data_IF_580211423975
#
_entry.id   IF_580211423975
#
_cell.length_a   1.000
_cell.length_b   1.000
_cell.length_c   1.000
_cell.angle_alpha   90.00
_cell.angle_beta   90.00
_cell.angle_gamma   90.00
#
_symmetry.space_group_name_H-M   'P 1'
#
loop_
_entity.id
_entity.type
_entity.pdbx_description
1 polymer ?
#
# COMPACT_ATOMS: atom_id res chain seq x y z
N UNK A 1 16.34 10.62 7.32
CA UNK A 1 15.20 9.90 7.19
C UNK A 1 15.28 8.76 6.27
N UNK A 2 14.67 7.49 6.06
CA UNK A 2 15.31 6.74 5.38
C UNK A 2 14.31 5.99 4.51
N UNK A 3 14.34 5.65 3.35
CA UNK A 3 13.36 4.68 3.17
C UNK A 3 12.63 3.34 3.64
N UNK A 4 13.60 2.92 4.61
CA UNK A 4 13.10 1.63 5.19
C UNK A 4 12.21 2.29 6.52
N UNK A 5 12.17 3.42 7.01
CA UNK A 5 11.31 4.18 8.01
C UNK A 5 9.91 4.70 7.10
N UNK A 6 10.28 4.98 6.13
CA UNK A 6 8.71 5.27 5.42
C UNK A 6 7.65 3.93 4.85
N UNK A 7 8.69 2.87 4.85
CA UNK A 7 8.34 1.38 4.53
C UNK A 7 7.38 0.95 5.67
N UNK A 8 8.19 1.11 6.83
CA UNK A 8 7.60 0.81 8.29
C UNK A 8 6.18 2.32 8.62
N UNK A 9 6.52 3.33 8.28
CA UNK A 9 5.55 3.76 8.66
C UNK A 9 4.12 3.44 7.51
N UNK A 10 4.39 3.07 6.37
CA UNK A 10 3.13 2.47 5.55
C UNK A 10 2.53 1.49 5.85
N UNK A 11 3.16 0.21 6.48
CA UNK A 11 3.20 -1.12 6.94
C UNK A 11 2.35 -0.39 8.68
N UNK A 12 2.42 0.40 9.04
CA UNK A 12 2.03 0.76 10.14
C UNK A 12 0.73 1.32 10.26
N UNK A 13 0.29 2.22 9.12
CA UNK A 13 -0.57 2.70 8.69
C UNK A 13 -1.39 1.52 8.15
N UNK A 14 -1.12 1.01 7.00
CA UNK A 14 -2.17 -0.52 6.48
C UNK A 14 -2.62 -1.59 7.83
N UNK A 15 -1.55 -1.82 8.98
CA UNK A 15 -2.33 -2.26 9.37
C UNK A 15 -3.29 -2.12 10.56
N UNK A 16 -3.39 -1.21 10.05
CA UNK A 16 -4.72 -0.40 10.76
C UNK A 16 -6.32 -0.85 10.68
N UNK A 17 -6.21 -1.30 9.38
CA UNK A 17 -7.17 -1.62 8.69
C UNK A 17 -7.39 -3.06 9.23
N UNK A 18 -8.79 -3.47 9.38
CA UNK A 18 -9.13 -4.71 10.08
C UNK A 18 -9.20 -5.29 9.19
N UNK A 19 -8.32 -7.26 9.69
CA UNK A 19 -8.30 -8.13 9.05
C UNK A 19 -7.28 -8.15 8.09
N UNK A 20 -6.61 -7.14 7.70
CA UNK A 20 -5.83 -6.95 6.83
C UNK A 20 -4.11 -7.39 7.43
N UNK A 21 -3.56 -8.55 6.62
CA UNK A 21 -2.13 -9.12 7.31
C UNK A 21 -0.94 -7.76 6.63
N UNK A 22 -0.16 -7.01 7.38
CA UNK A 22 0.88 -6.62 6.24
C UNK A 22 2.39 -7.19 6.59
N UNK A 23 3.22 -7.24 5.34
CA UNK A 23 3.97 -8.08 5.34
C UNK A 23 5.00 -6.86 5.05
N UNK A 24 6.20 -7.20 5.39
CA UNK A 24 7.53 -6.09 5.23
C UNK A 24 8.49 -6.99 4.37
N UNK A 25 7.89 -7.98 3.95
CA UNK A 25 8.81 -8.00 2.51
C UNK A 25 7.53 -8.56 1.43
N UNK A 26 7.86 -9.44 0.67
CA UNK A 26 6.90 -9.72 -0.88
C UNK A 26 6.66 -11.59 -0.38
N UNK A 27 5.83 -11.67 0.02
CA UNK A 27 5.35 -13.24 0.77
C UNK A 27 5.50 -14.31 -0.31
N UNK A 28 5.85 -15.50 0.09
CA UNK A 28 6.23 -16.45 -0.94
C UNK A 28 4.64 -17.19 -1.08
N UNK A 29 4.20 -17.14 -0.11
CA UNK A 29 2.68 -17.48 0.13
C UNK A 29 1.49 -16.26 0.55
N UNK A 30 0.61 -16.61 -0.35
CA UNK A 30 -0.31 -15.49 0.67
C UNK A 30 -1.14 -15.61 1.06
N UNK A 31 -1.37 -15.60 2.56
CA UNK A 31 -2.40 -15.47 4.01
C UNK A 31 -3.42 -13.81 3.43
N UNK A 32 -4.32 -14.79 2.82
CA UNK A 32 -5.83 -13.19 1.97
C UNK A 32 -6.13 -13.01 3.43
N UNK A 33 -6.88 -12.02 3.25
CA UNK A 33 -6.38 -10.49 2.91
C UNK A 33 -4.79 -10.33 3.21
N UNK A 34 -3.94 -9.53 2.60
CA UNK A 34 -2.77 -9.19 2.58
C UNK A 34 -2.34 -7.75 2.09
N UNK A 35 -1.18 -7.07 2.35
CA UNK A 35 -0.30 -6.30 2.04
C UNK A 35 0.69 -6.48 2.11
N UNK A 36 1.67 -5.55 1.07
CA UNK A 36 3.33 -5.57 1.44
C UNK A 36 3.24 -4.07 0.67
N UNK A 37 4.56 -3.41 0.87
CA UNK A 37 5.10 -2.56 0.31
C UNK A 37 6.10 -2.52 -0.67
N UNK A 38 6.22 -2.03 -1.20
CA UNK A 38 7.74 -1.95 -2.30
C UNK A 38 7.77 -0.39 -2.89
N UNK A 39 8.99 0.19 -2.86
CA UNK A 39 9.67 1.68 -3.49
C UNK A 39 8.95 1.35 -4.56
N UNK A 40 8.31 2.43 -5.74
CA UNK A 40 8.63 2.28 -7.32
C UNK A 40 9.48 3.18 -7.76
N UNK A 41 9.86 4.11 -7.08
CA UNK A 41 10.41 5.09 -7.61
C UNK A 41 11.24 6.69 -6.38
N UNK A 42 12.16 7.09 -6.67
CA UNK A 42 13.07 7.79 -5.58
C UNK A 42 13.35 8.49 -6.77
N UNK A 43 12.95 10.16 -6.76
CA UNK A 43 13.56 10.76 -7.18
C UNK A 43 14.28 12.07 -6.49
N UNK A 44 15.81 11.77 -6.59
CA UNK A 44 16.56 12.66 -6.28
C UNK A 44 17.14 14.35 -6.46
N UNK A 45 16.34 14.26 -7.33
CA UNK A 45 16.71 15.72 -8.13
C UNK A 45 15.35 16.84 -7.77
N UNK A 46 14.74 16.66 -6.57
CA UNK A 46 13.61 17.35 -5.75
C UNK A 46 13.98 18.75 -5.27
N UNK A 47 15.56 18.81 -5.00
CA UNK A 47 15.87 20.08 -4.41
C UNK A 47 17.00 19.94 -4.21
N UNK A 48 17.89 20.63 -5.07
CA UNK A 48 19.26 21.44 -4.87
C UNK A 48 19.67 21.27 -3.70
N UNK A 49 19.46 22.40 -2.66
CA UNK A 49 19.31 22.72 -1.42
C UNK A 49 19.20 21.18 -0.19
N UNK A 50 18.85 20.28 -0.63
CA UNK A 50 18.84 19.07 0.12
C UNK A 50 17.85 18.78 1.41
N UNK A 51 16.92 19.06 0.67
CA UNK A 51 15.57 18.37 1.86
C UNK A 51 14.24 17.86 1.49
N UNK A 52 13.93 18.31 -0.04
CA UNK A 52 12.28 17.69 -0.76
C UNK A 52 13.14 16.98 -1.82
N UNK A 53 12.89 15.42 -1.32
CA UNK A 53 13.02 14.36 -2.10
C UNK A 53 11.59 13.83 -2.09
N UNK A 54 10.92 12.74 -3.65
CA UNK A 54 9.85 12.72 -3.44
C UNK A 54 9.74 11.14 -3.51
N UNK A 55 9.22 10.91 -3.20
CA UNK A 55 9.46 9.02 -3.35
C UNK A 55 7.77 8.66 -3.58
N UNK A 56 8.06 7.52 -4.68
CA UNK A 56 6.62 6.51 -5.15
C UNK A 56 6.62 5.71 -4.93
N UNK A 57 6.06 4.97 -3.74
CA UNK A 57 5.43 3.87 -3.43
C UNK A 57 4.41 2.89 -3.51
N UNK A 58 4.19 1.97 -3.64
CA UNK A 58 3.51 0.72 -4.30
C UNK A 58 3.09 0.06 -3.36
N UNK A 59 1.84 0.18 -2.47
CA UNK A 59 1.07 -0.59 -2.05
C UNK A 59 0.32 -1.74 -2.42
N UNK A 60 0.86 -3.30 -2.29
CA UNK A 60 -0.11 -4.07 -3.27
C UNK A 60 -0.84 -5.03 -2.30
N UNK A 61 -2.01 -5.05 -2.50
CA UNK A 61 -3.29 -5.70 -1.51
C UNK A 61 -3.55 -7.24 -2.50
N UNK A 62 -3.31 -7.92 -1.72
CA UNK A 62 -3.96 -9.52 -2.39
C UNK A 62 -4.98 -9.62 -1.59
N UNK A 63 -6.09 -9.56 -2.00
CA UNK A 63 -7.79 -9.34 -1.23
C UNK A 63 -7.88 -11.11 -1.46
N UNK A 64 -7.66 -11.82 -2.08
CA UNK A 64 -8.36 -13.31 -1.77
C UNK A 64 -8.58 -13.93 -3.42
N UNK A 65 -9.06 -15.24 -2.83
CA UNK A 65 -9.02 -16.06 -4.77
C UNK A 65 -9.99 -15.65 -5.44
N UNK A 66 -10.05 -15.38 -6.84
CA UNK A 66 -10.59 -14.74 -7.60
C UNK A 66 -11.64 -15.49 -7.86
N UNK A 67 -11.84 -16.69 -7.47
CA UNK A 67 -12.81 -17.30 -7.80
C UNK A 67 -14.42 -17.33 -6.44
N UNK A 68 -13.77 -16.46 -5.48
CA UNK A 68 -14.35 -16.34 -3.81
C UNK A 68 -15.19 -14.97 -4.67
N UNK A 69 -16.44 -14.76 -4.40
CA UNK A 69 -17.15 -13.75 -4.82
C UNK A 69 -17.50 -12.53 -3.59
N UNK A 70 -17.09 -12.80 -2.33
CA UNK A 70 -16.35 -12.01 -1.66
C UNK A 70 -15.22 -10.92 -1.44
N UNK A 71 -14.35 -11.83 -2.48
CA UNK A 71 -13.16 -11.34 -2.73
C UNK A 71 -12.91 -9.43 -3.83
N UNK A 72 -14.33 -9.65 -4.50
CA UNK A 72 -14.85 -8.97 -5.43
C UNK A 72 -15.37 -7.47 -4.44
N UNK A 73 -16.32 -8.07 -3.54
CA UNK A 73 -16.91 -6.94 -2.35
C UNK A 73 -15.22 -6.50 -1.62
N UNK A 74 -14.35 -7.21 -1.21
CA UNK A 74 -13.34 -6.17 -0.27
C UNK A 74 -12.68 -5.65 -1.30
N UNK A 75 -12.43 -6.02 -2.63
CA UNK A 75 -11.53 -5.17 -3.64
C UNK A 75 -12.53 -3.88 -3.48
N UNK A 76 -13.37 -3.60 -4.03
CA UNK A 76 -14.51 -2.43 -3.93
C UNK A 76 -14.36 -2.07 -2.28
N UNK A 77 -14.42 -2.35 -1.43
CA UNK A 77 -14.00 -1.71 -0.36
C UNK A 77 -12.87 -1.28 0.25
N UNK A 78 -11.55 -2.02 -0.12
CA UNK A 78 -10.22 -1.56 -0.29
C UNK A 78 -10.25 -0.23 -0.99
N UNK A 79 -10.71 -0.36 -2.01
CA UNK A 79 -10.13 1.27 -2.83
C UNK A 79 -11.25 2.36 -2.88
N UNK A 80 -12.09 1.84 -1.91
CA UNK A 80 -12.89 3.26 -1.39
C UNK A 80 -12.26 4.38 -0.93
N UNK A 81 -13.42 5.44 -1.08
CA UNK A 81 -13.22 7.21 -0.65
C UNK A 81 -12.90 7.27 1.18
N UNK A 82 -13.58 6.27 1.71
CA UNK A 82 -12.90 6.04 3.08
C UNK A 82 -13.76 4.77 4.23
N UNK A 83 -14.13 4.93 4.84
CA UNK A 83 -14.45 3.84 5.78
C UNK A 83 -13.03 2.95 6.31
N UNK A 84 -13.75 1.87 6.85
CA UNK A 84 -12.76 1.14 7.87
C UNK A 84 -11.91 0.31 7.40
N UNK A 85 -12.39 0.01 6.32
CA UNK A 85 -11.29 -0.97 4.87
C UNK A 85 -10.37 -0.33 4.16
N UNK A 86 -11.21 1.54 4.06
CA UNK A 86 -10.63 1.95 3.06
C UNK A 86 -8.78 2.10 2.91
N UNK A 87 -8.05 1.30 2.08
CA UNK A 87 -6.62 1.89 2.14
C UNK A 87 -6.45 3.37 2.24
N UNK A 88 -6.82 4.01 1.72
CA UNK A 88 -6.58 5.57 1.29
C UNK A 88 -6.61 6.39 2.49
N UNK A 89 -8.46 5.78 3.34
CA UNK A 89 -8.23 6.55 4.20
C UNK A 89 -7.35 5.87 5.41
N UNK A 90 -7.14 4.89 5.49
CA UNK A 90 -5.98 4.41 6.69
C UNK A 90 -4.27 5.08 6.36
N UNK A 91 -4.26 5.09 5.62
CA UNK A 91 -2.90 5.43 4.96
C UNK A 91 -3.04 7.27 5.43
N UNK A 92 -4.32 7.84 5.10
CA UNK A 92 -3.92 9.39 5.10
C UNK A 92 -4.60 9.88 6.80
N UNK A 93 -4.81 8.86 7.48
CA UNK A 93 -5.26 9.51 8.72
C UNK A 93 -4.33 9.66 9.56
N UNK A 94 -2.75 9.62 9.25
CA UNK A 94 -1.38 9.81 9.56
C UNK A 94 -0.64 10.15 8.22
N UNK A 95 -0.83 11.43 7.80
CA UNK A 95 0.41 11.49 6.25
C UNK A 95 1.38 12.48 6.69
N UNK A 96 2.14 12.10 7.90
CA UNK A 96 3.20 12.34 8.15
C UNK A 96 4.05 10.85 8.48
N UNK A 97 3.57 9.67 8.43
CA UNK A 97 3.59 8.28 8.95
C UNK A 97 4.51 8.30 10.36
N UNK A 98 4.24 8.89 11.00
CA UNK A 98 4.23 9.00 12.39
C UNK A 98 5.91 10.02 12.52
N UNK A 99 6.23 10.93 11.82
CA UNK A 99 6.85 11.90 11.47
C UNK A 99 8.02 11.32 10.38
N UNK A 100 7.68 9.96 9.89
CA UNK A 100 8.52 9.45 8.74
C UNK A 100 8.88 10.29 7.26
N UNK A 101 7.93 11.36 7.07
CA UNK A 101 8.24 12.01 6.31
C UNK A 101 6.95 13.52 6.07
N UNK A 102 7.31 14.54 5.35
CA UNK A 102 7.03 15.92 5.76
C UNK A 102 4.87 15.45 5.15
N UNK A 103 4.94 14.83 4.14
CA UNK A 103 3.29 14.26 3.72
C UNK A 103 3.56 13.66 2.90
N UNK A 104 2.43 12.45 2.84
CA UNK A 104 2.01 11.47 1.62
C UNK A 104 0.59 11.56 1.49
N UNK A 105 0.42 11.32 0.16
CA UNK A 105 -1.24 11.26 -0.27
C UNK A 105 -0.90 9.73 -1.36
N UNK A 106 -2.19 9.07 -1.15
CA UNK A 106 -2.31 7.84 -1.96
C UNK A 106 -3.29 8.07 -3.09
N UNK A 107 -2.43 8.23 -4.23
CA UNK A 107 -2.69 9.22 -5.66
C UNK A 107 -4.08 7.95 -6.66
N UNK A 108 -3.15 6.57 -6.22
CA UNK A 108 -4.42 5.71 -7.21
C UNK A 108 -4.37 4.25 -6.96
N UNK A 109 -5.68 3.87 -7.19
CA UNK A 109 -5.87 2.56 -7.23
C UNK A 109 -6.31 2.18 -8.19
N UNK A 110 -5.05 1.12 -8.47
CA UNK A 110 -4.46 0.58 -10.07
C UNK A 110 -3.98 -0.78 -10.39
N UNK A 111 -4.08 -1.10 -11.36
CA UNK A 111 -3.34 -2.45 -11.59
C UNK A 111 -4.41 -3.16 -11.58
N UNK A 112 -5.43 -3.59 -11.22
CA UNK A 112 -6.03 -4.52 -10.63
C UNK A 112 -5.67 -5.66 -11.63
N UNK A 113 -5.83 -6.95 -10.83
CA UNK A 113 -4.87 -8.02 -11.58
C UNK A 113 -5.28 -9.70 -10.96
N UNK A 114 -5.57 -10.47 -11.72
CA UNK A 114 -5.10 -11.34 -10.55
C UNK A 114 -3.54 -11.79 -10.60
N UNK A 115 -3.03 -12.75 -9.61
CA UNK A 115 -2.10 -12.92 -9.63
C UNK A 115 -1.91 -14.69 -9.10
N UNK A 116 -1.29 -15.24 -10.50
CA UNK A 116 -1.33 -16.72 -10.06
C UNK A 116 -0.13 -17.68 -8.89
N UNK A 117 0.02 -18.43 -8.31
CA UNK A 117 0.43 -18.71 -6.84
C UNK A 117 0.17 -20.06 -6.81
N UNK A 118 1.05 -21.13 -7.15
CA UNK A 118 0.47 -22.65 -7.19
C UNK A 118 -0.80 -22.76 -8.36
N UNK A 119 -1.44 -23.63 -7.56
CA UNK A 119 -2.74 -23.72 -8.55
C UNK A 119 -3.75 -22.44 -8.07
N UNK A 120 -3.42 -21.88 -7.09
CA UNK A 120 -4.53 -20.64 -7.05
C UNK A 120 -3.88 -19.51 -7.35
N UNK A 121 -5.36 -18.80 -7.94
CA UNK A 121 -5.23 -17.15 -8.28
C UNK A 121 -6.03 -16.57 -7.60
N UNK A 122 -5.45 -15.23 -7.08
CA UNK A 122 -5.79 -14.44 -6.32
C UNK A 122 -5.99 -13.22 -6.92
N UNK A 123 -7.13 -12.28 -6.13
CA UNK A 123 -7.60 -11.24 -7.17
C UNK A 123 -6.54 -9.91 -6.50
N UNK A 124 -5.45 -9.14 -7.66
CA UNK A 124 -4.63 -8.21 -6.45
C UNK A 124 -5.32 -6.50 -7.23
N UNK A 125 -4.57 -5.55 -6.03
CA UNK A 125 -4.67 -4.57 -6.47
C UNK A 125 -3.49 -3.13 -6.46
N UNK A 126 -3.10 -2.60 -6.69
CA UNK A 126 -1.73 -1.74 -6.25
C UNK A 126 -2.18 -0.03 -5.97
N UNK A 127 -1.84 0.18 -4.80
CA UNK A 127 -2.12 1.88 -4.60
C UNK A 127 -0.56 2.13 -4.87
N UNK A 128 -1.22 3.49 -5.57
CA UNK A 128 0.01 4.35 -5.76
C UNK A 128 0.68 5.85 -4.47
N UNK A 129 1.14 6.03 -4.04
CA UNK A 129 1.43 6.58 -2.69
C UNK A 129 2.38 7.53 -3.25
N UNK A 130 2.31 8.80 -2.99
CA UNK A 130 3.52 9.99 -3.44
C UNK A 130 3.63 10.41 -2.01
N UNK A 131 5.07 10.77 -1.53
CA UNK A 131 5.60 10.81 -0.19
C UNK A 131 6.58 11.85 -0.46
N UNK A 132 6.70 12.53 0.52
CA UNK A 132 7.23 13.90 0.38
C UNK A 132 8.18 13.78 1.34
N UNK A 133 10.14 13.56 1.68
CA UNK A 133 10.56 14.05 2.75
C UNK A 133 11.32 15.38 3.12
#
# INVERSE_FOLDING_TARGET
MTLQAVADGLEARLATVSGLRVFDHVPDTFATPCAFVLPADVEYWGSFAGGNVEQSWTATVVVGRTSDRASQRSLNAYMGYDGATSIRAAIEADRTLGGACDTCIVTSAQNIRMLSQGDASYLAVDFSITVHV
#
